data_IF_591890587595
#
_entry.id   IF_591890587595
#
_cell.length_a   1.000
_cell.length_b   1.000
_cell.length_c   1.000
_cell.angle_alpha   90.00
_cell.angle_beta   90.00
_cell.angle_gamma   90.00
#
_symmetry.space_group_name_H-M   'P 1'
#
loop_
_entity.id
_entity.type
_entity.pdbx_description
1 polymer ?
#
# COMPACT_ATOMS: atom_id res chain seq x y z
N UNK A 1 8.41 10.48 -1.16
CA UNK A 1 6.91 9.90 -1.08
C UNK A 1 7.22 9.26 -2.20
N UNK A 2 5.93 8.48 -2.13
CA UNK A 2 6.04 7.11 -2.87
C UNK A 2 5.64 7.45 -4.80
N UNK A 3 6.46 6.66 -5.27
CA UNK A 3 6.09 6.81 -7.10
C UNK A 3 5.94 5.87 -7.47
N UNK A 4 4.52 5.62 -8.19
CA UNK A 4 3.66 4.37 -8.59
C UNK A 4 4.63 4.36 -10.20
N UNK A 5 3.90 2.81 -10.38
CA UNK A 5 4.22 2.73 -11.49
C UNK A 5 3.14 1.94 -12.24
N UNK A 6 2.80 2.38 -13.60
CA UNK A 6 1.77 1.56 -14.51
C UNK A 6 1.88 0.27 -14.33
N UNK A 7 0.58 -0.01 -14.62
CA UNK A 7 0.78 -1.76 -14.74
C UNK A 7 1.16 -2.63 -15.65
N UNK A 8 1.59 -1.66 -16.81
CA UNK A 8 2.67 -2.06 -18.47
C UNK A 8 3.52 -1.94 -17.80
N UNK A 9 4.51 -1.38 -17.20
CA UNK A 9 5.99 -1.21 -16.55
C UNK A 9 6.58 -1.66 -15.68
N UNK A 10 5.12 -2.68 -14.83
CA UNK A 10 5.79 -3.48 -13.83
C UNK A 10 7.03 -4.57 -14.06
N UNK A 11 7.40 -5.13 -15.56
CA UNK A 11 8.25 -6.11 -15.33
C UNK A 11 9.31 -5.21 -15.78
N UNK A 12 9.11 -4.32 -16.53
CA UNK A 12 10.45 -3.11 -16.21
C UNK A 12 11.08 -2.93 -14.88
N UNK A 13 10.34 -2.21 -13.88
CA UNK A 13 10.51 -1.73 -12.77
C UNK A 13 11.21 -3.36 -11.87
N UNK A 14 10.54 -3.93 -12.02
CA UNK A 14 10.94 -5.07 -11.16
C UNK A 14 12.53 -5.56 -11.69
N UNK A 15 12.79 -5.60 -13.25
CA UNK A 15 14.09 -5.97 -13.69
C UNK A 15 15.05 -4.98 -13.00
N UNK A 16 14.77 -3.66 -13.13
CA UNK A 16 15.83 -2.19 -12.48
C UNK A 16 15.85 -2.72 -10.68
N UNK A 17 14.98 -3.13 -10.27
CA UNK A 17 14.81 -3.65 -8.87
C UNK A 17 15.82 -4.98 -8.70
N UNK A 18 16.07 -6.13 -9.29
CA UNK A 18 16.99 -7.25 -9.27
C UNK A 18 18.39 -6.99 -10.06
N UNK A 19 18.37 -5.75 -10.45
CA UNK A 19 20.51 -5.59 -11.37
C UNK A 19 20.80 -4.36 -10.26
N UNK A 20 20.18 -3.60 -9.06
CA UNK A 20 20.15 -3.41 -7.86
C UNK A 20 20.10 -4.14 -7.03
N UNK A 21 19.72 -5.37 -6.95
CA UNK A 21 19.80 -6.53 -6.07
C UNK A 21 19.22 -5.80 -4.51
N UNK A 22 17.88 -5.36 -5.19
CA UNK A 22 16.93 -4.42 -3.81
C UNK A 22 15.94 -6.23 -3.63
N UNK A 23 16.35 -7.38 -3.13
CA UNK A 23 15.40 -7.97 -2.19
C UNK A 23 15.44 -8.38 -0.99
N UNK A 24 15.07 -7.70 -0.35
CA UNK A 24 14.88 -7.71 1.65
C UNK A 24 14.78 -9.26 2.18
N UNK A 25 13.74 -9.93 1.12
CA UNK A 25 12.82 -11.60 1.74
C UNK A 25 14.07 -12.47 1.06
N UNK A 26 14.66 -12.27 0.01
CA UNK A 26 15.18 -13.39 -1.04
C UNK A 26 14.03 -14.20 -1.89
N UNK A 27 13.10 -13.28 -2.18
CA UNK A 27 11.54 -14.07 -2.83
C UNK A 27 12.17 -14.26 -4.29
N UNK A 28 13.36 -13.69 -4.77
CA UNK A 28 13.56 -13.60 -6.24
C UNK A 28 12.32 -12.52 -6.50
N UNK A 29 12.37 -12.60 -8.05
CA UNK A 29 11.81 -11.65 -9.26
C UNK A 29 10.82 -12.97 -9.90
N UNK A 30 10.33 -13.28 -9.67
CA UNK A 30 9.47 -14.50 -10.68
C UNK A 30 7.81 -13.63 -10.68
N UNK A 31 7.46 -13.17 -9.66
CA UNK A 31 6.14 -12.55 -9.70
C UNK A 31 6.17 -11.34 -10.56
N UNK A 32 7.05 -11.31 -11.52
CA UNK A 32 7.11 -10.16 -12.50
C UNK A 32 6.43 -10.99 -13.63
N UNK A 33 6.60 -12.00 -13.84
CA UNK A 33 5.53 -12.89 -14.94
C UNK A 33 4.11 -12.69 -14.73
N UNK A 34 3.82 -12.55 -13.24
CA UNK A 34 2.11 -12.30 -12.62
C UNK A 34 2.17 -10.87 -12.76
N UNK A 35 1.64 -9.41 -13.28
CA UNK A 35 1.82 -8.42 -12.86
C UNK A 35 0.38 -8.24 -12.10
N UNK A 36 -0.62 -9.38 -12.41
CA UNK A 36 -2.15 -9.02 -12.13
C UNK A 36 -2.24 -9.37 -10.53
N UNK A 37 -1.31 -10.23 -10.28
CA UNK A 37 -1.45 -10.61 -8.50
C UNK A 37 -0.45 -9.31 -7.77
N UNK A 38 0.10 -8.32 -8.39
CA UNK A 38 0.83 -7.57 -7.32
C UNK A 38 -0.52 -6.24 -7.30
N UNK A 39 -0.78 -5.98 -6.44
CA UNK A 39 -1.40 -4.78 -5.81
C UNK A 39 -0.57 -3.63 -5.91
N UNK A 40 -1.16 -2.73 -6.86
CA UNK A 40 -0.56 -1.37 -7.12
C UNK A 40 -0.58 -0.67 -6.34
N UNK A 41 -2.24 -0.50 -5.16
CA UNK A 41 -2.44 0.20 -4.43
C UNK A 41 -2.14 0.41 -2.85
N UNK A 42 -1.44 -0.99 -2.58
CA UNK A 42 -0.86 -0.98 -1.48
C UNK A 42 1.00 -1.30 -1.06
N UNK A 43 1.42 -1.10 -0.60
CA UNK A 43 3.05 -1.20 -0.03
C UNK A 43 2.99 -1.17 0.91
N UNK A 44 4.08 -1.85 1.56
CA UNK A 44 4.51 -1.83 3.11
C UNK A 44 6.15 -1.38 2.60
N UNK A 45 6.68 -0.53 3.68
CA UNK A 45 8.11 0.11 4.11
C UNK A 45 8.63 -0.98 4.33
N UNK A 46 10.08 -1.29 3.63
CA UNK A 46 10.95 -2.41 4.53
C UNK A 46 11.44 -1.68 5.06
N UNK A 47 12.66 -1.82 6.40
CA UNK A 47 13.53 -1.31 7.26
C UNK A 47 14.47 -2.52 7.27
N UNK A 48 15.82 -2.41 6.28
CA UNK A 48 17.02 -3.25 6.75
C UNK A 48 17.71 -2.18 7.61
N UNK A 49 18.32 -2.85 8.27
CA UNK A 49 19.33 -2.69 9.44
C UNK A 49 20.64 -3.28 9.52
N UNK A 50 22.08 -2.49 9.12
CA UNK A 50 23.30 -3.24 9.21
C UNK A 50 23.98 -2.71 10.24
N UNK A 51 24.40 -3.83 11.34
CA UNK A 51 24.97 -3.31 12.54
C UNK A 51 26.21 -3.70 11.99
N UNK A 52 27.63 -2.65 12.59
CA UNK A 52 29.10 -3.00 12.66
C UNK A 52 29.17 -4.39 13.23
N UNK A 53 30.25 -4.67 12.07
CA UNK A 53 31.03 -6.42 12.23
C UNK A 53 32.05 -5.98 13.53
N UNK A 54 32.68 -6.68 13.64
CA UNK A 54 34.05 -6.97 14.01
C UNK A 54 35.27 -5.99 13.94
N UNK A 55 34.77 -5.43 12.64
CA UNK A 55 35.99 -4.92 11.62
C UNK A 55 34.73 -3.23 12.19
N UNK A 56 35.31 -2.85 12.84
CA UNK A 56 35.30 -1.20 13.29
C UNK A 56 35.07 -0.38 11.67
N UNK A 57 34.34 0.27 11.76
CA UNK A 57 33.43 1.25 10.56
C UNK A 57 32.91 0.41 9.44
N UNK A 58 32.57 -0.78 9.48
CA UNK A 58 31.90 -2.19 8.36
C UNK A 58 30.48 -2.21 9.03
N UNK A 59 29.60 -1.72 8.49
CA UNK A 59 28.27 -2.47 9.12
C UNK A 59 27.60 -3.33 7.81
N UNK A 60 27.81 -4.64 7.81
CA UNK A 60 28.21 -5.64 7.31
C UNK A 60 26.90 -6.96 7.82
N UNK A 61 26.20 -6.53 9.06
CA UNK A 61 25.88 -8.23 9.90
C UNK A 61 24.26 -7.63 10.02
N UNK A 62 23.42 -7.74 8.62
CA UNK A 62 22.10 -7.75 8.54
C UNK A 62 21.27 -7.99 9.79
N UNK A 63 20.39 -7.35 10.48
CA UNK A 63 19.19 -7.69 11.27
C UNK A 63 18.24 -8.19 10.58
N UNK A 64 17.29 -8.94 11.09
CA UNK A 64 16.25 -9.46 9.94
C UNK A 64 15.53 -7.76 9.76
N UNK A 65 14.93 -8.23 8.61
CA UNK A 65 13.88 -7.02 7.97
C UNK A 65 12.78 -7.24 8.58
N UNK A 66 12.42 -5.96 8.87
CA UNK A 66 10.98 -5.36 9.51
C UNK A 66 10.21 -4.80 8.35
N UNK A 67 8.80 -5.32 8.70
CA UNK A 67 8.33 -3.98 7.48
C UNK A 67 6.76 -3.09 8.38
N UNK A 68 6.38 -1.89 7.53
CA UNK A 68 5.67 -1.28 8.62
C UNK A 68 3.64 -1.88 8.34
N UNK A 69 2.93 -1.03 9.06
CA UNK A 69 1.28 -1.42 8.58
C UNK A 69 1.45 -0.65 6.81
N UNK A 70 0.63 -1.36 5.90
CA UNK A 70 0.08 -1.29 4.50
C UNK A 70 -0.02 0.65 4.29
N UNK A 71 0.40 1.09 3.46
CA UNK A 71 0.40 2.37 3.25
C UNK A 71 -0.80 2.12 1.87
N UNK A 72 -2.22 1.81 2.10
CA UNK A 72 -2.71 2.33 0.80
C UNK A 72 -2.88 4.07 0.02
N UNK A 73 -3.02 3.45 -1.18
CA UNK A 73 -3.23 4.60 -1.94
C UNK A 73 -4.51 5.52 -1.86
N UNK A 74 -4.69 6.64 -1.77
CA UNK A 74 -5.92 7.47 -1.40
C UNK A 74 -6.47 7.70 -2.31
N UNK A 75 -5.96 7.12 -3.54
CA UNK A 75 -6.85 7.70 -5.05
C UNK A 75 -7.46 6.01 -5.22
N UNK A 76 -7.20 5.52 -4.68
CA UNK A 76 -7.75 3.58 -5.15
C UNK A 76 -8.64 3.83 -3.56
N UNK A 77 -8.16 3.92 -2.32
CA UNK A 77 -8.65 3.80 -1.32
C UNK A 77 -9.04 5.61 -0.57
N UNK A 78 -9.96 5.65 -0.56
CA UNK A 78 -10.40 6.40 -0.37
C UNK A 78 -10.32 6.92 1.29
N UNK A 79 -10.40 7.36 2.39
CA UNK A 79 -10.81 7.58 3.42
C UNK A 79 -12.43 7.74 3.32
N UNK A 80 -13.00 7.05 4.39
CA UNK A 80 -14.64 7.29 4.38
C UNK A 80 -15.08 8.04 4.89
N UNK A 81 -15.42 9.14 4.33
CA UNK A 81 -15.79 10.38 4.91
C UNK A 81 -17.52 10.97 4.48
N UNK A 82 -18.00 11.20 5.38
CA UNK A 82 -19.31 11.58 4.86
C UNK A 82 -18.99 13.38 5.21
N UNK A 83 -19.54 14.03 3.97
CA UNK A 83 -19.70 15.02 3.97
C UNK A 83 -21.00 16.08 4.24
N UNK A 84 -22.00 15.50 3.89
CA UNK A 84 -23.24 16.23 4.39
C UNK A 84 -24.49 15.30 4.73
N UNK A 85 -24.79 15.49 5.60
CA UNK A 85 -26.34 14.62 5.79
C UNK A 85 -27.54 15.35 5.77
N UNK A 86 -28.33 15.22 4.96
CA UNK A 86 -29.73 15.73 4.77
C UNK A 86 -30.75 16.30 6.17
N UNK A 87 -30.41 15.02 7.03
CA UNK A 87 -30.93 15.27 8.39
C UNK A 87 -30.11 14.44 9.18
N UNK A 88 -30.16 15.06 10.85
CA UNK A 88 -29.06 14.09 11.47
C UNK A 88 -30.42 13.88 12.96
N UNK A 89 -31.47 13.85 12.43
CA UNK A 89 -32.77 13.28 13.39
C UNK A 89 -33.83 12.67 11.98
N UNK A 90 -34.82 11.88 12.38
CA UNK A 90 -35.63 11.15 11.96
C UNK A 90 -36.27 10.83 13.30
N UNK A 91 -37.83 10.22 13.07
CA UNK A 91 -38.43 9.50 13.71
C UNK A 91 -37.94 7.71 14.48
N UNK A 92 -38.72 7.99 15.70
CA UNK A 92 -38.14 6.38 15.94
C UNK A 92 -39.32 5.43 15.25
N UNK A 93 -40.05 5.73 14.41
CA UNK A 93 -40.66 4.49 13.56
C UNK A 93 -40.24 4.07 12.28
N UNK A 94 -38.70 4.92 11.83
CA UNK A 94 -38.07 4.56 10.72
C UNK A 94 -38.71 5.22 9.52
N UNK A 95 -37.60 4.32 8.34
CA UNK A 95 -38.37 4.73 6.97
C UNK A 95 -38.72 6.30 6.43
N UNK A 96 -37.79 6.98 7.17
CA UNK A 96 -37.27 8.30 6.76
C UNK A 96 -36.19 8.10 5.99
N UNK A 97 -36.57 9.08 4.59
CA UNK A 97 -35.35 8.96 3.49
C UNK A 97 -34.09 9.60 3.98
N UNK A 98 -33.15 9.21 3.94
CA UNK A 98 -31.74 10.30 4.13
C UNK A 98 -30.60 9.94 3.03
N UNK A 99 -30.47 11.22 2.65
CA UNK A 99 -29.58 11.67 1.37
C UNK A 99 -28.07 12.17 2.28
N UNK A 100 -27.38 11.17 2.29
CA UNK A 100 -26.06 11.29 2.70
C UNK A 100 -25.16 11.49 1.82
N UNK A 101 -24.19 12.38 1.38
CA UNK A 101 -23.03 12.89 0.89
C UNK A 101 -21.61 12.57 0.99
N UNK A 102 -20.75 11.58 0.62
CA UNK A 102 -19.63 11.59 0.78
C UNK A 102 -18.60 11.47 -0.27
N UNK A 103 -17.47 11.15 0.06
CA UNK A 103 -16.64 11.11 -0.94
C UNK A 103 -16.32 9.83 -1.47
N UNK A 104 -15.91 9.44 -2.11
CA UNK A 104 -16.14 8.27 -3.20
C UNK A 104 -15.98 7.21 -2.51
N UNK A 105 -17.11 6.26 -2.96
CA UNK A 105 -16.91 4.75 -1.95
C UNK A 105 -17.40 3.65 -3.02
N UNK A 106 -16.87 2.53 -3.46
CA UNK A 106 -17.15 1.66 -4.39
C UNK A 106 -18.93 1.21 -3.72
N UNK A 107 -20.13 0.74 -4.61
CA UNK A 107 -21.09 0.33 -4.47
C UNK A 107 -21.31 -0.68 -3.38
N UNK A 108 -20.27 -1.86 -3.86
CA UNK A 108 -20.45 -3.57 -3.78
C UNK A 108 -19.34 -3.28 -2.53
N UNK A 109 -18.89 -2.33 -2.06
CA UNK A 109 -17.81 -2.59 -0.45
C UNK A 109 -18.26 -1.47 0.48
N UNK A 110 -19.89 -0.97 0.79
CA UNK A 110 -19.95 0.11 1.65
C UNK A 110 -21.31 -0.70 2.45
#
# INVERSE_FOLDING_TARGET
GIQCVKKKDIEAALKAREEIRVDPFKTGFAHRYQPSSIDLNSVRLCFQVFMESDQKGRFTQPLAPVVSEPIFDKKAMSDLVICRLCSCSASVLGNTQIILLCEKVAKEDI
#
